data_IF_796048074920
#
_entry.id   IF_796048074920
#
_cell.length_a   1.000
_cell.length_b   1.000
_cell.length_c   1.000
_cell.angle_alpha   90.00
_cell.angle_beta   90.00
_cell.angle_gamma   90.00
#
_symmetry.space_group_name_H-M   'P 1'
#
loop_
_entity.id
_entity.type
_entity.pdbx_description
1 polymer ?
#
# COMPACT_ATOMS: atom_id res chain seq x y z
N UNK A 1 13.92 34.35 7.75
CA UNK A 1 13.57 32.84 7.53
C UNK A 1 13.69 32.00 7.94
N UNK A 2 12.89 30.59 8.11
CA UNK A 2 13.22 29.61 8.28
C UNK A 2 12.38 28.52 7.35
N UNK A 3 13.09 27.86 6.64
CA UNK A 3 13.24 26.53 6.32
C UNK A 3 13.04 25.05 6.67
N UNK A 4 12.15 24.49 5.80
CA UNK A 4 12.32 22.92 6.07
C UNK A 4 12.55 22.49 4.80
N UNK A 5 13.78 21.51 4.95
CA UNK A 5 14.41 20.95 3.27
C UNK A 5 13.94 19.45 3.28
N UNK A 6 13.48 19.41 1.95
CA UNK A 6 12.88 17.96 1.72
C UNK A 6 13.83 17.28 0.54
N UNK A 7 14.24 15.95 0.42
CA UNK A 7 15.15 15.38 -0.14
C UNK A 7 14.62 14.26 -0.46
N UNK A 8 14.70 13.78 -1.37
CA UNK A 8 14.54 12.41 -2.34
C UNK A 8 15.33 11.76 -3.18
N UNK A 9 15.81 10.72 -2.48
CA UNK A 9 17.04 9.58 -3.28
C UNK A 9 16.23 8.15 -3.16
N UNK A 10 16.58 7.51 -4.35
CA UNK A 10 16.09 6.30 -4.87
C UNK A 10 17.83 5.13 -4.62
N UNK A 11 17.06 3.94 -3.74
CA UNK A 11 17.98 3.17 -3.42
C UNK A 11 18.73 2.73 -4.66
N UNK A 12 18.46 3.00 -5.88
CA UNK A 12 19.28 2.45 -7.07
C UNK A 12 19.99 3.97 -7.74
N UNK A 13 19.89 4.80 -7.48
CA UNK A 13 20.60 6.13 -7.65
C UNK A 13 22.02 6.56 -6.80
N UNK A 14 21.45 5.91 -5.69
CA UNK A 14 22.49 6.05 -4.10
C UNK A 14 23.78 5.04 -4.95
N UNK A 15 23.60 3.92 -5.56
CA UNK A 15 23.93 3.14 -6.22
C UNK A 15 25.08 3.37 -6.92
N UNK A 16 24.69 4.52 -7.82
CA UNK A 16 25.40 4.75 -9.27
C UNK A 16 25.99 6.13 -9.39
N UNK A 17 26.15 6.93 -8.28
CA UNK A 17 26.71 8.12 -8.60
C UNK A 17 27.15 9.50 -6.96
N UNK A 18 25.83 9.23 -6.18
CA UNK A 18 25.58 10.44 -4.62
C UNK A 18 25.23 11.88 -5.68
N UNK A 19 25.60 12.21 -6.63
CA UNK A 19 25.03 13.35 -7.33
C UNK A 19 24.01 13.76 -7.35
N UNK A 20 22.76 12.74 -7.33
CA UNK A 20 21.27 13.50 -7.52
C UNK A 20 21.23 13.94 -6.03
N UNK A 21 21.78 13.60 -4.64
CA UNK A 21 21.47 14.48 -3.19
C UNK A 21 22.56 15.55 -3.05
N UNK A 22 23.54 15.71 -3.87
CA UNK A 22 24.01 16.67 -3.65
C UNK A 22 23.88 17.75 -4.44
N UNK A 23 23.59 17.40 -5.81
CA UNK A 23 22.66 18.62 -6.84
C UNK A 23 21.50 19.16 -5.84
N UNK A 24 20.85 18.48 -5.31
CA UNK A 24 19.26 18.58 -4.61
C UNK A 24 20.26 19.56 -3.11
N UNK A 25 20.91 19.28 -2.31
CA UNK A 25 21.77 20.21 -1.34
C UNK A 25 21.89 21.41 -1.82
N UNK A 26 22.89 21.26 -3.04
CA UNK A 26 23.20 22.84 -3.56
C UNK A 26 22.51 23.67 -4.07
N UNK A 27 21.31 23.12 -4.39
CA UNK A 27 20.33 24.10 -4.87
C UNK A 27 19.59 24.90 -3.47
N UNK A 28 19.09 23.82 -2.55
CA UNK A 28 18.70 24.34 -1.69
C UNK A 28 19.56 25.51 -0.76
N UNK A 29 20.80 24.80 -0.59
CA UNK A 29 22.10 25.58 0.16
C UNK A 29 21.92 27.35 -0.72
N UNK A 30 21.90 27.03 -1.88
CA UNK A 30 21.83 28.38 -2.70
C UNK A 30 20.48 29.44 -2.65
N UNK A 31 19.22 28.84 -2.63
CA UNK A 31 18.19 28.92 -2.44
C UNK A 31 17.94 29.89 -1.09
N UNK A 32 18.18 29.29 0.29
CA UNK A 32 18.26 29.57 1.73
C UNK A 32 19.40 31.15 2.18
N UNK A 33 20.70 30.77 0.71
CA UNK A 33 21.39 32.06 1.16
C UNK A 33 20.96 33.02 0.18
N UNK A 34 20.72 33.21 -1.20
CA UNK A 34 20.21 34.08 -1.39
C UNK A 34 18.75 34.84 -0.78
N UNK A 35 18.02 34.03 0.43
CA UNK A 35 16.89 34.39 1.04
C UNK A 35 17.34 34.93 2.38
N UNK A 36 18.61 34.94 2.72
CA UNK A 36 19.08 35.07 4.21
C UNK A 36 18.70 34.53 4.95
N UNK A 37 17.96 33.32 4.49
CA UNK A 37 17.44 32.33 5.92
C UNK A 37 18.29 31.07 6.15
N UNK A 38 17.39 30.19 7.35
CA UNK A 38 18.18 29.17 7.81
C UNK A 38 17.25 27.91 7.87
N UNK A 39 18.01 26.97 7.49
CA UNK A 39 16.97 25.41 7.56
C UNK A 39 17.00 24.88 9.10
N UNK A 40 15.80 24.92 9.28
CA UNK A 40 15.50 24.35 10.87
C UNK A 40 15.37 23.12 11.12
N UNK A 41 15.55 22.11 10.23
CA UNK A 41 15.10 20.88 9.70
C UNK A 41 15.13 20.07 8.55
N UNK A 42 15.38 19.08 8.05
CA UNK A 42 15.57 18.11 6.74
C UNK A 42 15.79 17.49 6.94
N UNK A 43 14.61 16.67 6.13
CA UNK A 43 13.84 15.38 5.76
C UNK A 43 14.43 14.57 4.63
N UNK A 44 14.87 13.12 4.32
CA UNK A 44 15.52 13.05 3.44
C UNK A 44 14.73 11.49 3.04
N UNK A 45 13.50 11.77 2.37
CA UNK A 45 13.00 10.38 1.73
C UNK A 45 13.49 8.88 0.71
N UNK A 46 13.71 8.29 1.19
CA UNK A 46 14.53 6.58 0.99
C UNK A 46 13.41 5.94 -0.45
N UNK A 47 13.26 6.09 -1.22
CA UNK A 47 12.49 5.23 -2.15
C UNK A 47 13.28 4.06 -2.74
N UNK A 48 12.19 3.00 -2.29
CA UNK A 48 12.44 1.78 -2.50
C UNK A 48 11.17 1.25 -3.84
N UNK A 49 12.13 0.91 -5.18
CA UNK A 49 10.70 0.85 -6.43
C UNK A 49 9.58 -0.28 -6.34
N UNK A 50 9.03 -0.29 -5.15
CA UNK A 50 8.19 -1.25 -4.46
C UNK A 50 6.96 -0.45 -3.80
N UNK A 51 7.44 0.76 -2.98
CA UNK A 51 7.09 1.02 -2.02
C UNK A 51 6.49 2.74 -1.81
N UNK A 52 5.57 3.13 -2.15
CA UNK A 52 5.29 4.60 -2.86
C UNK A 52 4.63 5.59 -1.24
N UNK A 53 4.91 4.90 0.01
CA UNK A 53 4.17 5.14 1.34
C UNK A 53 5.49 6.63 1.20
N UNK A 54 5.30 7.65 2.00
CA UNK A 54 6.28 8.94 1.97
C UNK A 54 6.47 9.65 3.57
N UNK A 55 6.19 8.66 4.27
CA UNK A 55 6.37 9.02 6.05
C UNK A 55 7.39 10.12 6.38
N UNK A 56 8.40 10.50 5.51
CA UNK A 56 9.39 11.89 5.77
C UNK A 56 8.71 13.26 5.12
N UNK A 57 8.17 12.70 4.00
CA UNK A 57 7.53 13.98 3.79
C UNK A 57 6.39 14.58 4.82
N UNK A 58 5.45 13.32 5.42
CA UNK A 58 4.71 13.73 6.22
C UNK A 58 5.16 14.28 7.65
N UNK A 59 6.14 14.19 7.90
CA UNK A 59 6.90 14.62 9.26
C UNK A 59 7.61 16.40 8.70
N UNK A 60 7.97 16.48 7.72
CA UNK A 60 8.56 17.76 7.12
C UNK A 60 7.36 18.79 7.27
N UNK A 61 6.02 18.48 6.65
CA UNK A 61 5.14 19.21 6.33
C UNK A 61 4.64 19.35 7.65
N UNK A 62 4.72 18.69 8.48
CA UNK A 62 4.16 18.72 10.17
C UNK A 62 4.44 20.13 10.76
N UNK A 63 5.83 19.32 11.06
CA UNK A 63 6.79 20.12 11.26
C UNK A 63 7.16 21.78 10.40
N UNK A 64 7.18 22.46 9.42
CA UNK A 64 6.89 23.51 8.33
C UNK A 64 5.32 24.44 9.04
N UNK A 65 4.10 23.37 8.66
CA UNK A 65 2.97 24.16 9.74
C UNK A 65 3.17 24.53 11.07
N UNK A 66 4.24 23.70 12.07
CA UNK A 66 4.50 23.98 13.12
C UNK A 66 4.81 25.01 13.62
N UNK A 67 6.08 25.39 12.93
CA UNK A 67 7.00 25.98 12.86
C UNK A 67 6.39 27.52 12.10
N UNK A 68 5.65 27.33 11.31
CA UNK A 68 5.09 28.19 10.11
C UNK A 68 6.46 28.63 9.57
N UNK A 69 7.46 27.53 9.11
CA UNK A 69 8.62 27.72 8.13
C UNK A 69 8.06 27.15 6.64
N UNK A 70 8.65 27.70 5.59
CA UNK A 70 8.68 27.17 4.28
C UNK A 70 9.01 25.97 4.12
N UNK A 71 8.66 24.99 3.46
CA UNK A 71 8.98 23.74 3.39
C UNK A 71 9.45 23.90 1.32
N UNK A 72 10.83 23.49 1.94
CA UNK A 72 11.69 23.66 0.75
C UNK A 72 11.91 22.50 0.01
N UNK A 73 11.98 22.48 -1.19
CA UNK A 73 12.33 21.44 -2.25
C UNK A 73 12.95 21.88 -3.53
N UNK A 74 13.54 21.05 -3.47
CA UNK A 74 14.98 21.06 -4.71
C UNK A 74 14.50 21.06 -6.13
N UNK A 75 13.38 20.24 -6.54
CA UNK A 75 12.84 20.22 -7.99
C UNK A 75 10.99 20.00 -7.47
N UNK A 76 10.32 20.57 -8.40
CA UNK A 76 8.92 20.11 -8.33
C UNK A 76 8.75 18.44 -8.78
N UNK A 77 9.62 18.23 -9.74
CA UNK A 77 9.21 17.10 -10.00
C UNK A 77 9.30 15.81 -9.41
N UNK A 78 10.12 16.22 -8.23
CA UNK A 78 10.35 15.14 -6.82
C UNK A 78 8.74 15.10 -6.20
N UNK A 79 7.80 16.15 -6.23
CA UNK A 79 6.61 16.04 -5.66
C UNK A 79 5.63 15.87 -6.81
N UNK A 80 5.76 16.23 -7.71
CA UNK A 80 4.68 15.84 -8.64
C UNK A 80 3.96 14.09 -9.48
N UNK A 81 4.87 13.87 -9.32
CA UNK A 81 4.63 12.14 -9.36
C UNK A 81 3.93 11.50 -8.76
N UNK A 82 3.27 12.39 -7.52
CA UNK A 82 1.99 12.24 -7.35
C UNK A 82 1.34 13.89 -7.38
N UNK A 83 0.03 13.50 -8.30
CA UNK A 83 -0.39 14.91 -8.12
C UNK A 83 -1.19 15.05 -6.94
N UNK A 84 -2.08 14.01 -6.84
CA UNK A 84 -2.99 13.69 -5.67
C UNK A 84 -2.06 14.50 -4.51
N UNK A 85 -1.02 14.70 -4.02
CA UNK A 85 -0.05 14.84 -3.56
C UNK A 85 -0.15 16.51 -3.36
N UNK A 86 0.18 17.21 -4.34
CA UNK A 86 0.58 18.58 -4.38
C UNK A 86 -0.94 19.19 -4.24
N UNK A 87 -2.14 18.34 -4.92
CA UNK A 87 -3.49 18.92 -5.04
C UNK A 87 -3.68 19.24 -2.60
N UNK A 88 -3.73 17.78 -2.52
CA UNK A 88 -3.51 17.62 -0.63
C UNK A 88 -2.75 18.65 -0.17
N UNK A 89 -1.76 18.96 -0.65
CA UNK A 89 -0.48 19.64 0.22
C UNK A 89 -0.52 21.34 0.08
N UNK A 90 -1.88 21.72 -1.31
CA UNK A 90 -1.61 23.23 -1.26
C UNK A 90 -3.39 23.66 -0.55
N UNK A 91 -4.08 22.65 -0.26
CA UNK A 91 -4.99 22.95 0.75
C UNK A 91 -4.49 23.28 1.92
N UNK A 92 -3.96 23.07 2.48
CA UNK A 92 -3.20 23.55 3.80
C UNK A 92 -3.23 25.06 4.09
N UNK A 93 -3.57 25.91 4.63
CA UNK A 93 -3.26 27.38 4.46
C UNK A 93 -1.86 27.88 5.61
N UNK A 94 -1.53 26.83 5.86
CA UNK A 94 -0.39 27.03 7.24
C UNK A 94 1.00 26.35 6.25
N UNK A 95 0.31 25.95 5.20
CA UNK A 95 1.91 25.29 4.77
C UNK A 95 2.19 26.73 3.20
N UNK A 96 3.08 26.51 3.53
CA UNK A 96 3.99 27.77 2.71
C UNK A 96 4.91 26.50 1.98
N UNK A 97 4.84 26.60 0.33
CA UNK A 97 5.81 25.67 -0.24
C UNK A 97 6.74 26.14 -1.44
N UNK A 98 7.92 26.66 -1.62
CA UNK A 98 9.08 26.54 -2.11
C UNK A 98 9.58 25.97 -3.43
N UNK A 99 10.13 25.56 -4.72
CA UNK A 99 10.43 24.51 -5.59
C UNK A 99 12.33 25.53 -5.61
N UNK A 100 12.85 25.14 -5.50
CA UNK A 100 14.33 25.70 -6.13
C UNK A 100 14.35 26.00 -7.46
N UNK A 101 13.82 25.43 -8.25
CA UNK A 101 13.65 25.14 -9.94
C UNK A 101 12.54 26.00 -10.60
N UNK A 102 11.53 26.71 -9.21
CA UNK A 102 10.75 27.65 -9.46
C UNK A 102 10.39 28.54 -8.52
N UNK A 103 11.38 29.31 -7.95
CA UNK A 103 11.66 30.43 -7.28
C UNK A 103 10.47 31.27 -6.78
N UNK A 104 9.48 31.43 -8.24
CA UNK A 104 8.52 32.80 -8.39
C UNK A 104 7.38 31.55 -8.25
N UNK A 105 7.11 30.86 -8.25
CA UNK A 105 6.01 29.83 -8.54
C UNK A 105 5.15 30.65 -7.44
N UNK A 106 4.33 31.01 -7.40
CA UNK A 106 2.89 31.53 -6.10
C UNK A 106 2.41 30.08 -6.03
N UNK A 107 1.62 30.27 -4.61
CA UNK A 107 0.74 29.14 -4.76
C UNK A 107 -0.10 28.55 -5.78
N UNK A 108 -1.12 30.05 -6.52
CA UNK A 108 -1.83 29.30 -8.03
C UNK A 108 -1.21 28.90 -8.86
N UNK A 109 0.32 29.20 -8.86
CA UNK A 109 1.11 28.64 -9.95
C UNK A 109 1.25 27.25 -10.00
N UNK A 110 0.95 26.59 -8.30
CA UNK A 110 1.93 25.33 -8.39
C UNK A 110 0.16 24.44 -8.22
N UNK A 111 -1.03 25.17 -8.17
CA UNK A 111 -1.76 25.00 -8.07
C UNK A 111 -2.60 24.30 -9.75
N UNK A 112 -2.21 25.42 -10.14
CA UNK A 112 -2.20 25.13 -11.75
C UNK A 112 -1.47 24.05 -12.60
N UNK A 113 -0.42 24.18 -12.38
CA UNK A 113 0.71 23.10 -12.33
C UNK A 113 0.17 21.84 -11.84
N UNK A 114 -0.64 21.59 -10.44
CA UNK A 114 -0.59 20.42 -10.75
C UNK A 114 -1.93 19.94 -11.29
N UNK A 115 -2.88 20.74 -11.53
CA UNK A 115 -4.11 20.32 -12.20
C UNK A 115 -3.96 19.84 -13.34
N UNK A 116 -3.02 20.51 -14.09
CA UNK A 116 -2.53 20.24 -15.75
C UNK A 116 -1.88 18.58 -15.42
N UNK A 117 -0.68 18.60 -14.93
CA UNK A 117 -0.42 17.13 -14.47
C UNK A 117 -1.83 16.13 -14.49
N UNK A 118 -2.27 16.34 -13.17
CA UNK A 118 -3.75 15.23 -13.25
C UNK A 118 -4.48 15.16 -14.55
N UNK A 119 -4.63 15.97 -15.44
CA UNK A 119 -5.50 16.30 -16.82
C UNK A 119 -4.26 15.05 -17.49
N UNK A 120 -3.31 15.44 -18.01
CA UNK A 120 -2.43 15.05 -18.40
C UNK A 120 -2.13 13.20 -17.77
N UNK A 121 -2.49 13.54 -16.90
CA UNK A 121 -2.23 11.52 -15.89
C UNK A 121 -3.52 10.84 -16.65
N UNK A 122 -4.59 10.84 -16.22
CA UNK A 122 -5.54 10.96 -16.31
C UNK A 122 -5.78 10.52 -18.02
N UNK A 123 -5.60 11.34 -18.81
CA UNK A 123 -5.77 11.29 -20.85
C UNK A 123 -4.61 10.17 -21.06
N UNK A 124 -3.55 9.77 -20.42
CA UNK A 124 -2.64 8.78 -20.48
C UNK A 124 -3.15 7.52 -19.95
N UNK A 125 -3.78 7.78 -18.80
CA UNK A 125 -4.72 6.44 -18.42
C UNK A 125 -5.90 5.84 -18.85
N UNK A 126 -6.93 7.22 -19.68
CA UNK A 126 -8.27 6.75 -20.56
C UNK A 126 -7.36 6.16 -21.79
N UNK A 127 -6.46 6.84 -22.70
CA UNK A 127 -5.92 6.47 -23.69
C UNK A 127 -5.27 5.12 -23.80
N UNK A 128 -4.50 4.40 -22.38
CA UNK A 128 -4.05 3.24 -21.85
C UNK A 128 -5.50 2.31 -22.20
N UNK A 129 -6.79 3.02 -20.96
CA UNK A 129 -7.55 1.27 -21.38
C UNK A 129 -8.59 1.65 -22.53
N UNK A 130 -8.08 2.50 -23.35
CA UNK A 130 -9.15 2.34 -24.34
C UNK A 130 -8.11 1.50 -25.71
N UNK A 131 -7.00 1.43 -25.41
CA UNK A 131 -5.96 0.33 -26.29
C UNK A 131 -6.00 -0.76 -25.91
N UNK A 132 -5.68 -1.05 -24.28
CA UNK A 132 -6.02 -1.96 -24.05
C UNK A 132 -7.47 -3.06 -24.10
N UNK A 133 -8.45 -2.40 -24.03
CA UNK A 133 -9.98 -3.00 -24.61
C UNK A 133 -10.18 -3.18 -26.22
N UNK A 134 -9.32 -1.67 -26.72
CA UNK A 134 -9.34 -2.36 -28.25
C UNK A 134 -8.65 -3.67 -28.41
N UNK A 135 -7.35 -3.94 -27.80
CA UNK A 135 -6.25 -4.86 -27.74
C UNK A 135 -7.33 -6.66 -27.07
N UNK A 136 -8.33 -5.92 -26.22
CA UNK A 136 -8.77 -7.29 -25.86
C UNK A 136 -10.20 -7.77 -26.85
N UNK A 137 -10.89 -6.52 -27.37
CA UNK A 137 -11.71 -7.30 -28.30
C UNK A 137 -11.11 -7.69 -29.79
N UNK A 138 -9.85 -7.47 -29.95
CA UNK A 138 -9.11 -8.15 -31.12
C UNK A 138 -8.56 -9.63 -30.52
N UNK A 139 -8.47 -10.35 -29.25
CA UNK A 139 -8.58 -11.50 -28.83
C UNK A 139 -6.91 -10.86 -28.34
N UNK A 140 -6.15 -10.05 -27.94
CA UNK A 140 -4.99 -10.32 -27.72
C UNK A 140 -4.94 -10.62 -25.98
N UNK A 141 -4.44 -11.72 -25.46
CA UNK A 141 -4.24 -11.95 -24.43
C UNK A 141 -2.99 -11.07 -23.72
N UNK A 142 -3.84 -10.11 -22.56
CA UNK A 142 -3.40 -8.86 -21.54
C UNK A 142 -2.67 -9.87 -20.37
N UNK A 143 -1.51 -8.98 -19.95
CA UNK A 143 -0.61 -9.21 -18.83
C UNK A 143 0.12 -11.12 -18.81
N UNK A 144 0.05 -11.30 -20.16
CA UNK A 144 1.29 -12.27 -20.63
C UNK A 144 2.87 -12.05 -21.09
N UNK A 145 3.66 -12.48 -19.68
CA UNK A 145 5.01 -12.03 -20.31
C UNK A 145 5.77 -12.09 -21.35
N UNK A 146 5.46 -12.81 -21.68
CA UNK A 146 5.77 -13.51 -23.07
C UNK A 146 4.64 -13.94 -24.28
N UNK A 147 4.84 -13.02 -25.42
CA UNK A 147 3.74 -13.32 -26.39
C UNK A 147 3.95 -15.00 -26.95
N UNK A 148 4.95 -15.43 -27.23
CA UNK A 148 5.29 -17.06 -27.91
C UNK A 148 5.27 -18.22 -26.60
N UNK A 149 4.14 -17.61 -25.51
CA UNK A 149 4.66 -18.81 -24.56
C UNK A 149 2.58 -18.53 -23.86
N UNK A 150 2.00 -17.93 -25.01
CA UNK A 150 0.45 -17.21 -24.49
C UNK A 150 -0.31 -18.80 -23.96
N UNK A 151 -0.45 -19.53 -25.24
CA UNK A 151 -1.09 -20.83 -24.32
C UNK A 151 -0.75 -21.95 -22.97
N UNK A 152 0.62 -21.95 -22.91
CA UNK A 152 0.99 -22.53 -21.77
C UNK A 152 0.84 -21.43 -20.64
N UNK A 153 0.68 -20.32 -20.63
CA UNK A 153 0.26 -19.55 -19.80
C UNK A 153 -1.09 -19.86 -19.15
N UNK A 154 -1.93 -19.47 -20.36
CA UNK A 154 -3.10 -19.96 -19.87
C UNK A 154 -3.52 -20.89 -19.14
N UNK A 155 -2.79 -22.31 -19.26
CA UNK A 155 -2.78 -23.42 -18.76
C UNK A 155 -2.37 -23.37 -17.10
N UNK A 156 -1.06 -22.35 -16.99
CA UNK A 156 -0.74 -22.49 -16.24
C UNK A 156 -1.34 -21.45 -14.87
N UNK A 157 -1.99 -20.52 -15.69
CA UNK A 157 -3.20 -19.18 -14.50
C UNK A 157 -4.07 -20.35 -14.16
N UNK A 158 -4.75 -20.99 -15.11
CA UNK A 158 -5.37 -22.67 -14.72
C UNK A 158 -5.38 -23.15 -13.77
N UNK A 159 -3.76 -24.15 -13.49
CA UNK A 159 -3.43 -24.78 -12.74
C UNK A 159 -2.89 -23.66 -11.59
N UNK A 160 -2.16 -22.93 -11.88
CA UNK A 160 -1.96 -21.57 -10.51
C UNK A 160 -2.84 -21.60 -9.81
N UNK A 161 -4.67 -21.27 -10.03
CA UNK A 161 -5.44 -21.25 -9.67
C UNK A 161 -6.21 -22.50 -9.02
N UNK A 162 -6.09 -23.96 -9.70
CA UNK A 162 -6.25 -24.93 -8.96
C UNK A 162 -5.48 -25.09 -8.06
N UNK A 163 -3.99 -25.38 -7.83
CA UNK A 163 -3.05 -25.44 -6.84
C UNK A 163 -3.55 -24.37 -5.26
N UNK A 164 -3.63 -23.09 -6.23
CA UNK A 164 -4.07 -22.27 -4.71
C UNK A 164 -5.28 -22.49 -4.27
N UNK A 165 -6.46 -23.22 -5.02
CA UNK A 165 -8.03 -23.89 -4.18
C UNK A 165 -7.35 -24.67 -3.56
N UNK A 166 -6.54 -25.76 -4.28
CA UNK A 166 -6.40 -27.66 -3.38
C UNK A 166 -5.47 -26.99 -2.26
N UNK A 167 -4.67 -25.88 -1.75
CA UNK A 167 -3.73 -25.43 -0.68
C UNK A 167 -4.99 -24.99 -0.20
N UNK A 168 -5.77 -24.02 -1.08
CA UNK A 168 -6.87 -23.20 0.64
C UNK A 168 -8.10 -24.41 0.68
N UNK A 169 -8.41 -25.58 0.07
CA UNK A 169 -9.06 -26.89 0.42
C UNK A 169 -8.45 -27.66 1.65
N UNK A 170 -7.13 -28.15 1.62
CA UNK A 170 -6.36 -28.92 2.32
C UNK A 170 -5.89 -27.96 3.68
N UNK A 171 -6.02 -26.39 3.65
CA UNK A 171 -5.94 -25.59 4.86
C UNK A 171 -6.90 -25.69 5.58
N UNK A 172 -8.73 -26.02 4.73
CA UNK A 172 -10.01 -25.72 5.45
C UNK A 172 -10.54 -27.37 6.22
N UNK A 173 -9.76 -28.52 5.59
CA UNK A 173 -9.54 -29.89 6.22
C UNK A 173 -8.83 -29.95 7.27
N UNK A 174 -7.85 -29.03 6.90
CA UNK A 174 -6.40 -29.65 8.69
C UNK A 174 -6.79 -28.41 9.63
N UNK A 175 -7.38 -27.66 9.59
CA UNK A 175 -7.89 -26.39 10.62
C UNK A 175 -9.36 -26.09 10.83
N UNK A 176 -10.25 -26.94 9.91
CA UNK A 176 -11.75 -26.52 9.81
C UNK A 176 -12.52 -27.31 11.39
N UNK A 177 -11.79 -28.55 11.49
CA UNK A 177 -12.52 -29.41 12.47
C UNK A 177 -12.11 -28.94 13.80
N UNK A 178 -11.11 -28.08 14.01
CA UNK A 178 -10.66 -27.19 15.57
C UNK A 178 -11.24 -26.23 15.82
N UNK A 179 -11.52 -25.07 14.45
CA UNK A 179 -12.55 -23.86 14.42
C UNK A 179 -13.59 -24.15 14.68
N UNK A 180 -13.95 -25.31 13.87
CA UNK A 180 -15.86 -25.55 14.53
C UNK A 180 -16.09 -25.76 15.88
N UNK A 181 -15.11 -26.36 16.62
CA UNK A 181 -15.03 -26.95 17.98
C UNK A 181 -14.79 -25.63 18.65
N UNK A 182 -14.44 -25.11 18.53
CA UNK A 182 -14.26 -23.92 18.94
C UNK A 182 -15.30 -22.94 18.97
N UNK A 183 -15.89 -22.67 17.73
CA UNK A 183 -17.55 -21.89 17.54
C UNK A 183 -18.13 -22.60 18.17
N UNK A 184 -18.21 -24.11 18.33
CA UNK A 184 -19.38 -24.90 19.12
C UNK A 184 -19.58 -24.44 20.44
N UNK A 185 -18.29 -24.33 21.33
CA UNK A 185 -17.81 -23.66 22.24
C UNK A 185 -18.50 -22.32 22.62
N UNK A 186 -18.60 -21.70 21.94
CA UNK A 186 -19.05 -20.15 21.55
C UNK A 186 -18.82 -19.11 21.19
N UNK A 187 -17.35 -19.70 20.92
CA UNK A 187 -15.80 -18.62 20.98
C UNK A 187 -15.98 -17.74 19.57
N UNK A 188 -15.98 -16.16 19.46
CA UNK A 188 -16.35 -15.68 18.26
C UNK A 188 -15.05 -15.99 17.98
N UNK A 189 -14.91 -15.47 16.07
CA UNK A 189 -13.78 -15.79 15.17
C UNK A 189 -12.54 -14.71 15.85
N UNK A 190 -12.64 -13.70 16.50
CA UNK A 190 -11.94 -13.43 17.05
C UNK A 190 -11.22 -14.03 18.38
N UNK A 191 -11.52 -14.63 18.93
CA UNK A 191 -10.84 -15.56 19.98
C UNK A 191 -10.17 -16.45 19.30
N UNK A 192 -10.84 -16.95 18.70
CA UNK A 192 -10.23 -18.24 17.46
C UNK A 192 -8.69 -17.74 17.17
N UNK A 193 -8.91 -16.34 16.18
CA UNK A 193 -7.78 -16.23 15.78
C UNK A 193 -6.16 -15.60 16.84
N UNK A 194 -7.12 -15.15 18.06
CA UNK A 194 -6.22 -14.87 19.64
C UNK A 194 -5.37 -15.96 20.17
N UNK A 195 -6.62 -17.03 19.88
CA UNK A 195 -6.08 -18.97 20.55
C UNK A 195 -5.29 -19.34 19.72
N UNK A 196 -4.88 -19.21 18.03
CA UNK A 196 -4.26 -19.91 17.17
C UNK A 196 -2.70 -18.70 17.02
N UNK A 197 -3.13 -17.53 17.15
CA UNK A 197 -1.72 -16.70 17.49
C UNK A 197 -0.83 -17.26 18.80
N UNK A 198 -1.66 -17.46 20.09
CA UNK A 198 -1.09 -17.56 20.96
C UNK A 198 -0.39 -19.31 21.26
N UNK A 199 -0.96 -20.35 20.23
CA UNK A 199 -0.17 -21.20 20.21
C UNK A 199 0.89 -21.73 18.76
N UNK A 200 1.27 -20.28 18.00
CA UNK A 200 1.97 -19.89 17.03
C UNK A 200 1.86 -20.98 16.25
N UNK A 201 0.82 -21.25 15.97
CA UNK A 201 0.29 -21.76 14.58
C UNK A 201 1.09 -21.36 13.29
N UNK A 202 1.71 -22.05 12.26
CA UNK A 202 2.51 -21.09 11.47
C UNK A 202 1.47 -21.19 10.08
N UNK A 203 1.48 -19.46 9.98
CA UNK A 203 0.42 -19.22 8.77
C UNK A 203 1.33 -19.39 7.87
N UNK A 204 0.21 -19.66 6.46
CA UNK A 204 1.07 -19.75 5.39
C UNK A 204 1.71 -18.40 4.90
N UNK A 205 1.53 -17.51 5.34
CA UNK A 205 1.89 -16.26 4.80
C UNK A 205 3.29 -15.62 5.99
N UNK A 206 4.38 -15.23 5.63
CA UNK A 206 5.61 -14.69 5.87
C UNK A 206 4.96 -13.35 6.81
N UNK A 207 4.24 -13.23 7.66
CA UNK A 207 3.76 -12.02 8.37
C UNK A 207 4.11 -12.09 9.78
N UNK A 208 5.26 -12.44 9.63
CA UNK A 208 6.02 -12.73 11.01
C UNK A 208 6.33 -10.90 11.50
N UNK A 209 5.89 -10.39 12.46
CA UNK A 209 6.10 -9.32 13.26
C UNK A 209 7.01 -10.11 14.61
N UNK A 210 8.68 -9.61 14.46
CA UNK A 210 9.66 -10.25 15.18
C UNK A 210 9.47 -11.82 15.69
N UNK A 211 9.38 -12.34 14.38
CA UNK A 211 9.14 -14.06 15.06
C UNK A 211 8.33 -14.91 15.24
N UNK A 212 7.37 -14.50 15.56
CA UNK A 212 6.06 -14.37 15.98
C UNK A 212 4.63 -14.39 15.35
N UNK A 213 4.03 -15.53 14.29
CA UNK A 213 2.81 -15.88 13.61
C UNK A 213 1.48 -15.06 14.08
N UNK A 214 1.18 -13.90 13.82
CA UNK A 214 -0.21 -13.62 13.38
C UNK A 214 -1.49 -13.90 13.03
N UNK A 215 -2.66 -14.10 13.67
CA UNK A 215 -3.69 -14.73 12.94
C UNK A 215 -4.64 -13.82 13.02
N UNK A 216 -5.91 -13.44 11.70
CA UNK A 216 -6.83 -12.30 11.62
C UNK A 216 -8.22 -13.15 11.89
N UNK A 217 -8.99 -12.77 12.20
CA UNK A 217 -10.33 -13.34 12.48
C UNK A 217 -10.91 -13.28 10.67
N UNK A 218 -10.41 -12.31 9.88
CA UNK A 218 -11.14 -12.53 8.65
C UNK A 218 -11.01 -14.10 7.96
N UNK A 219 -9.42 -14.41 8.38
CA UNK A 219 -8.83 -15.49 7.41
C UNK A 219 -9.42 -16.64 8.18
N UNK A 220 -9.82 -16.63 9.85
CA UNK A 220 -10.57 -17.81 10.25
C UNK A 220 -11.65 -17.82 9.80
N UNK A 221 -12.28 -17.19 9.57
CA UNK A 221 -14.00 -16.99 9.34
C UNK A 221 -14.14 -17.72 8.19
N UNK A 222 -12.86 -17.04 6.77
CA UNK A 222 -12.94 -17.70 5.24
C UNK A 222 -12.56 -19.12 5.36
N UNK A 223 -11.42 -19.40 6.43
CA UNK A 223 -11.14 -20.81 5.87
C UNK A 223 -12.22 -21.67 6.90
N UNK A 224 -13.05 -21.32 7.96
CA UNK A 224 -14.33 -22.25 8.26
C UNK A 224 -15.56 -21.82 7.55
N UNK A 225 -15.77 -20.65 6.35
CA UNK A 225 -16.38 -20.99 5.53
C UNK A 225 -16.45 -22.28 4.42
N UNK A 226 -14.88 -21.92 3.93
CA UNK A 226 -14.43 -22.93 3.01
C UNK A 226 -14.82 -24.63 3.70
N UNK A 227 -14.60 -24.48 4.90
CA UNK A 227 -14.66 -25.77 5.80
C UNK A 227 -16.14 -26.50 5.62
N UNK A 228 -16.89 -25.66 5.98
CA UNK A 228 -18.48 -25.95 5.53
C UNK A 228 -18.91 -26.21 3.98
N UNK A 229 -18.41 -25.35 3.32
CA UNK A 229 -18.66 -25.93 1.67
C UNK A 229 -18.53 -27.11 1.59
N UNK A 230 -17.24 -27.61 2.03
CA UNK A 230 -16.56 -29.08 1.61
C UNK A 230 -17.35 -30.45 2.38
N UNK A 231 -17.82 -29.53 3.86
CA UNK A 231 -18.27 -30.53 4.83
C UNK A 231 -19.56 -29.85 5.68
N UNK A 232 -20.74 -30.06 4.54
CA UNK A 232 -21.78 -29.11 4.90
C UNK A 232 -22.68 -30.05 6.10
N UNK A 233 -22.88 -31.17 5.93
CA UNK A 233 -23.76 -31.95 7.08
C UNK A 233 -22.90 -32.04 8.40
N UNK A 234 -21.53 -31.89 8.65
CA UNK A 234 -20.81 -31.99 10.07
C UNK A 234 -21.31 -30.45 10.41
N UNK A 235 -21.43 -29.09 9.80
CA UNK A 235 -21.26 -27.67 10.09
C UNK A 235 -22.84 -27.54 10.15
N UNK A 236 -23.82 -28.20 9.92
CA UNK A 236 -25.37 -28.59 10.13
C UNK A 236 -25.74 -29.12 11.44
N UNK A 237 -25.19 -30.19 11.92
CA UNK A 237 -25.38 -30.95 12.82
C UNK A 237 -24.93 -30.13 14.95
N UNK A 238 -23.39 -29.36 13.99
CA UNK A 238 -22.88 -28.90 15.09
C UNK A 238 -23.96 -27.65 15.74
N UNK A 239 -24.64 -27.03 14.60
CA UNK A 239 -25.85 -25.62 15.36
C UNK A 239 -26.57 -26.05 15.97
N UNK A 240 -27.45 -27.42 15.53
CA UNK A 240 -28.52 -27.86 15.84
C UNK A 240 -28.15 -28.48 17.52
N UNK A 241 -27.12 -28.71 17.75
CA UNK A 241 -26.23 -29.47 18.71
C UNK A 241 -25.99 -28.43 20.22
N UNK A 242 -25.50 -27.48 19.45
CA UNK A 242 -25.18 -25.72 20.22
C UNK A 242 -26.49 -25.43 20.56
N UNK A 243 -27.39 -25.43 19.77
CA UNK A 243 -28.89 -24.44 20.36
C UNK A 243 -29.40 -25.49 21.34
N UNK A 244 -29.05 -26.74 21.48
CA UNK A 244 -29.77 -27.86 22.35
C UNK A 244 -29.22 -28.01 23.44
N UNK A 245 -27.96 -26.78 23.52
CA UNK A 245 -27.47 -26.78 24.85
C UNK A 245 -27.39 -26.00 25.76
N UNK A 246 -27.90 -24.09 25.12
CA UNK A 246 -28.60 -23.20 25.59
C UNK A 246 -29.89 -23.16 26.51
N UNK A 247 -30.91 -24.66 26.15
CA UNK A 247 -31.99 -24.45 26.86
C UNK A 247 -32.12 -25.86 27.85
N UNK A 248 -31.07 -26.01 28.33
CA UNK A 248 -30.89 -26.87 29.67
C UNK A 248 -30.06 -26.26 30.67
N UNK A 249 -30.77 -25.12 31.31
CA UNK A 249 -30.51 -24.51 32.33
C UNK A 249 -31.89 -24.82 33.31
N UNK A 250 -32.17 -25.97 33.93
CA UNK A 250 -33.10 -25.67 35.18
C UNK A 250 -31.90 -25.76 36.40
#
# INVERSE_FOLDING_TARGET
MQFVAYYRVSTQEQGRSGLGLDAQERAVTMHVRAKRGEIIASFTEVESGKRSDRPQLALAMEMAAETGAVLLIAKLDRLARSVHFISTLLLDPKLEIEACDLPAANKMTLHLMAAVAEGEAAAISARTKAALEAARRRGVLLGVRHPAKAGREAEISQSGRKVLRERADRLATELGPMIHRLRLDGQSYKQVAEHFTLINLPAQRKQARRGRTVWHQDRIRQIYRRYCAITPNVCAAGRTRAAKKSDTWE
#
